data_IF_798159936455
#
_entry.id   IF_798159936455
#
_cell.length_a   1.000
_cell.length_b   1.000
_cell.length_c   1.000
_cell.angle_alpha   90.00
_cell.angle_beta   90.00
_cell.angle_gamma   90.00
#
_symmetry.space_group_name_H-M   'P 1'
#
loop_
_entity.id
_entity.type
_entity.pdbx_description
1 polymer ?
#
# COMPACT_ATOMS: atom_id res chain seq x y z
N UNK A 1 -14.10 -8.31 -4.05
CA UNK A 1 -12.71 -8.92 -2.88
C UNK A 1 -12.16 -9.99 -2.97
N UNK A 2 -13.16 -11.03 -3.02
CA UNK A 2 -12.20 -12.87 -3.02
C UNK A 2 -11.38 -12.91 -4.66
N UNK A 3 -12.24 -12.26 -5.02
CA UNK A 3 -12.08 -12.44 -6.66
C UNK A 3 -11.43 -11.27 -7.32
N UNK A 4 -10.71 -10.67 -6.61
CA UNK A 4 -10.07 -9.60 -7.01
C UNK A 4 -8.79 -9.08 -5.77
N UNK A 5 -8.39 -9.41 -4.84
CA UNK A 5 -7.60 -9.41 -3.78
C UNK A 5 -6.91 -10.78 -3.43
N UNK A 6 -7.42 -11.84 -3.83
CA UNK A 6 -7.89 -12.87 -2.95
C UNK A 6 -8.67 -13.32 -2.04
N UNK A 7 -8.44 -14.74 -1.50
CA UNK A 7 -9.40 -15.02 -0.14
C UNK A 7 -8.86 -14.84 1.26
N UNK A 8 -7.26 -14.93 1.04
CA UNK A 8 -6.97 -14.68 2.44
C UNK A 8 -6.93 -13.26 3.02
N UNK A 9 -6.92 -12.42 2.09
CA UNK A 9 -7.03 -11.62 3.02
C UNK A 9 -8.31 -11.06 3.42
N UNK A 10 -9.33 -11.52 3.36
CA UNK A 10 -10.93 -11.67 3.73
C UNK A 10 -10.55 -12.84 5.29
N UNK A 11 -10.51 -13.96 5.14
CA UNK A 11 -10.24 -15.02 6.15
C UNK A 11 -9.09 -14.88 7.07
N UNK A 12 -8.44 -13.88 6.93
CA UNK A 12 -7.69 -13.58 8.24
C UNK A 12 -7.76 -11.47 8.36
N UNK A 13 -8.40 -11.21 8.65
CA UNK A 13 -8.63 -9.59 8.68
C UNK A 13 -7.84 -9.52 9.50
N UNK A 14 -6.70 -9.44 9.75
CA UNK A 14 -6.26 -8.90 11.35
C UNK A 14 -5.55 -7.43 10.69
N UNK A 15 -5.60 -6.99 9.43
CA UNK A 15 -4.90 -5.33 9.10
C UNK A 15 -6.07 -4.71 9.52
N UNK A 16 -6.94 -5.38 9.82
CA UNK A 16 -8.19 -3.96 9.39
C UNK A 16 -8.78 -3.21 10.71
N UNK A 17 -8.34 -4.22 12.12
CA UNK A 17 -8.25 -3.49 13.23
C UNK A 17 -7.03 -2.14 13.36
N UNK A 18 -5.84 -3.11 12.59
CA UNK A 18 -4.32 -1.94 11.89
C UNK A 18 -4.59 -0.35 11.62
N UNK A 19 -5.70 -0.71 10.47
CA UNK A 19 -5.73 0.51 9.77
C UNK A 19 -7.00 1.56 10.21
N UNK A 20 -7.99 0.79 10.94
CA UNK A 20 -8.95 1.67 12.12
C UNK A 20 -8.37 2.25 13.10
N UNK A 21 -7.50 1.83 13.79
CA UNK A 21 -7.23 2.26 15.05
C UNK A 21 -5.61 2.59 15.39
N UNK A 22 -4.65 2.25 14.86
CA UNK A 22 -3.33 2.32 14.96
C UNK A 22 -2.96 2.98 13.86
N UNK A 23 -3.23 3.47 12.95
CA UNK A 23 -3.14 4.25 11.33
C UNK A 23 -3.82 5.89 12.19
N UNK A 24 -4.99 5.74 12.80
CA UNK A 24 -5.93 6.79 13.12
C UNK A 24 -4.64 7.29 14.56
N UNK A 25 -4.22 6.85 15.37
CA UNK A 25 -3.54 7.00 16.52
C UNK A 25 -1.86 7.67 15.59
N UNK A 26 -1.90 6.83 14.89
CA UNK A 26 -0.43 7.42 14.72
C UNK A 26 -0.52 8.43 13.58
N UNK A 27 -1.49 9.17 13.42
CA UNK A 27 -1.48 10.18 12.25
C UNK A 27 -1.36 11.78 13.07
N UNK A 28 -1.30 11.72 14.62
CA UNK A 28 -0.55 13.04 15.20
C UNK A 28 1.15 12.91 15.22
N UNK A 29 1.51 12.18 15.77
CA UNK A 29 3.18 12.05 15.65
C UNK A 29 3.61 11.92 14.45
N UNK A 30 2.62 11.38 13.53
CA UNK A 30 3.24 11.11 11.96
C UNK A 30 2.64 12.24 10.96
N UNK A 31 2.31 13.20 11.36
CA UNK A 31 1.59 14.58 11.04
C UNK A 31 3.30 15.30 10.16
N UNK A 32 4.25 15.61 11.17
CA UNK A 32 5.38 16.07 10.00
C UNK A 32 5.44 15.54 9.04
N UNK A 33 5.65 14.03 8.93
CA UNK A 33 5.89 13.27 7.75
C UNK A 33 5.15 13.33 6.45
N UNK A 34 3.69 13.32 7.13
CA UNK A 34 2.40 13.59 5.92
C UNK A 34 2.45 15.28 5.41
N UNK A 35 2.79 16.10 6.20
CA UNK A 35 3.07 17.37 6.03
C UNK A 35 4.26 17.33 4.71
N UNK A 36 5.66 17.17 4.80
CA UNK A 36 6.66 17.05 4.65
C UNK A 36 6.50 16.32 2.91
N UNK A 37 5.74 15.59 2.88
CA UNK A 37 5.62 14.75 1.39
C UNK A 37 4.58 14.99 1.17
N UNK A 38 3.63 15.80 1.57
CA UNK A 38 3.07 16.40 0.79
C UNK A 38 3.31 17.64 0.01
N UNK A 39 3.72 18.45 0.80
CA UNK A 39 4.77 19.53 0.16
C UNK A 39 5.24 19.12 -1.06
N UNK A 40 6.44 18.10 -0.96
CA UNK A 40 7.43 17.46 -2.38
C UNK A 40 6.12 17.03 -2.93
N UNK A 41 4.94 16.18 -3.08
CA UNK A 41 4.35 15.70 -4.19
C UNK A 41 3.53 16.65 -4.65
N UNK A 42 3.46 18.17 -4.24
CA UNK A 42 2.95 19.28 -4.74
C UNK A 42 4.06 19.91 -5.76
N UNK A 43 5.34 19.77 -5.41
CA UNK A 43 6.09 20.65 -5.89
C UNK A 43 6.65 19.65 -6.89
N UNK A 44 6.44 18.45 -6.83
CA UNK A 44 7.29 17.55 -8.09
C UNK A 44 5.89 17.34 -8.73
N UNK A 45 4.54 17.65 -8.97
CA UNK A 45 3.37 17.01 -9.39
C UNK A 45 2.89 18.53 -10.00
N UNK A 46 2.90 19.27 -9.56
CA UNK A 46 2.54 20.86 -9.75
C UNK A 46 3.51 21.74 -9.46
N UNK A 47 4.89 21.87 -10.37
CA UNK A 47 5.63 22.53 -10.16
C UNK A 47 5.05 24.37 -10.23
N UNK A 48 5.45 25.12 -9.68
CA UNK A 48 5.27 26.37 -9.57
C UNK A 48 5.85 27.24 -10.65
N UNK A 49 7.17 27.01 -10.64
CA UNK A 49 7.80 27.87 -11.96
C UNK A 49 7.62 27.09 -12.97
N UNK A 50 6.65 26.15 -13.00
CA UNK A 50 7.24 25.61 -14.61
C UNK A 50 5.98 24.52 -14.99
N UNK A 51 5.07 25.93 -15.08
CA UNK A 51 3.45 25.85 -15.48
C UNK A 51 3.28 24.98 -16.51
N UNK A 52 2.71 23.35 -16.92
CA UNK A 52 2.68 22.72 -17.87
C UNK A 52 1.56 23.14 -17.90
N UNK A 53 0.37 23.62 -18.16
CA UNK A 53 -0.70 23.80 -18.62
C UNK A 53 -2.23 23.05 -17.89
N UNK A 54 -3.02 22.53 -18.55
CA UNK A 54 -4.30 22.53 -17.49
C UNK A 54 -4.29 21.22 -16.70
N UNK A 55 -4.40 20.78 -15.38
CA UNK A 55 -4.17 19.41 -15.00
C UNK A 55 -5.46 18.75 -14.66
N UNK A 56 -5.85 17.51 -14.73
CA UNK A 56 -6.65 17.18 -14.48
C UNK A 56 -7.32 16.73 -12.97
N UNK A 57 -7.84 17.59 -12.03
CA UNK A 57 -8.05 17.43 -10.86
C UNK A 57 -8.06 16.50 -9.60
N UNK A 58 -8.47 15.48 -10.49
CA UNK A 58 -8.91 13.77 -10.45
C UNK A 58 -7.60 13.36 -9.63
N UNK A 59 -7.17 12.83 -11.14
CA UNK A 59 -6.07 12.63 -10.90
C UNK A 59 -4.55 13.05 -10.37
N UNK A 60 -4.94 14.14 -10.58
CA UNK A 60 -3.50 14.34 -9.72
C UNK A 60 -3.52 14.68 -7.94
N UNK A 61 -4.74 14.97 -7.77
CA UNK A 61 -5.17 14.84 -6.14
C UNK A 61 -4.68 13.23 -6.17
N UNK A 62 -5.27 12.57 -6.34
CA UNK A 62 -5.20 11.28 -6.58
C UNK A 62 -3.71 10.68 -6.47
N UNK A 63 -2.60 10.78 -7.05
CA UNK A 63 -1.36 11.00 -7.29
C UNK A 63 -0.67 11.41 -5.56
N UNK A 64 -1.14 12.37 -5.61
CA UNK A 64 -0.63 13.49 -4.31
C UNK A 64 -0.90 12.54 -3.07
N UNK A 65 -2.07 11.83 -2.84
CA UNK A 65 -2.57 11.53 -1.83
C UNK A 65 -2.06 10.07 -1.56
N UNK A 66 -2.11 9.25 -3.12
CA UNK A 66 -1.15 7.89 -2.75
C UNK A 66 0.20 8.20 -2.34
N UNK A 67 0.79 8.94 -3.12
CA UNK A 67 2.44 8.89 -2.72
C UNK A 67 2.55 9.61 -0.94
N UNK A 68 1.42 10.65 -0.53
CA UNK A 68 1.62 10.77 0.60
C UNK A 68 0.90 9.66 1.51
N UNK A 69 0.10 9.04 1.08
CA UNK A 69 -0.09 7.13 1.98
C UNK A 69 1.14 6.28 2.23
N UNK A 70 1.47 6.45 0.93
CA UNK A 70 3.04 5.54 1.08
C UNK A 70 4.16 6.02 2.34
N UNK A 71 4.21 7.03 2.23
CA UNK A 71 4.63 7.93 3.63
C UNK A 71 4.27 7.09 4.86
N UNK A 72 3.51 7.29 4.88
CA UNK A 72 2.63 6.56 6.29
C UNK A 72 2.93 4.96 6.56
N UNK A 73 2.42 4.31 5.15
CA UNK A 73 2.55 3.16 5.15
C UNK A 73 4.10 2.13 4.83
N UNK A 74 4.98 2.81 3.91
CA UNK A 74 6.70 2.19 3.54
C UNK A 74 7.40 3.20 3.94
N UNK A 75 7.16 4.42 4.27
CA UNK A 75 8.55 5.79 4.64
C UNK A 75 8.84 5.32 3.44
N UNK A 76 10.34 6.39 3.88
CA UNK A 76 11.57 7.01 2.95
C UNK A 76 12.29 5.44 2.82
N UNK A 77 13.12 5.64 1.70
CA UNK A 77 13.34 6.43 0.57
C UNK A 77 11.97 5.52 -0.54
N UNK A 78 11.16 4.38 0.14
CA UNK A 78 10.45 3.97 -1.08
C UNK A 78 9.16 4.67 -1.52
N UNK A 79 8.73 5.85 -0.74
CA UNK A 79 7.57 6.58 -0.88
C UNK A 79 7.69 7.31 -2.37
N UNK A 80 9.17 7.71 -2.48
CA UNK A 80 9.55 8.61 -3.28
C UNK A 80 9.87 8.01 -4.55
N UNK A 81 10.41 6.37 -5.06
CA UNK A 81 10.56 5.43 -5.38
C UNK A 81 9.95 5.32 -7.05
N UNK A 82 9.74 5.72 -7.71
CA UNK A 82 8.83 6.30 -9.16
C UNK A 82 8.15 4.54 -10.08
N UNK A 83 9.26 3.83 -9.48
CA UNK A 83 8.40 2.57 -10.09
C UNK A 83 7.68 2.12 -8.83
N UNK A 84 8.23 2.33 -7.79
CA UNK A 84 7.09 2.09 -6.82
C UNK A 84 6.07 2.71 -6.62
N UNK A 85 5.68 4.01 -6.46
CA UNK A 85 4.50 4.64 -6.80
C UNK A 85 3.96 4.55 -8.08
N UNK A 86 4.30 4.05 -9.48
CA UNK A 86 3.56 3.68 -10.38
C UNK A 86 3.00 2.42 -10.20
N UNK A 87 3.43 1.28 -9.70
CA UNK A 87 3.06 -0.09 -9.21
C UNK A 87 1.40 0.28 -8.72
N UNK A 88 2.15 1.07 -7.77
CA UNK A 88 0.88 1.10 -6.44
C UNK A 88 -0.13 1.97 -7.14
N UNK A 89 0.05 2.73 -8.24
CA UNK A 89 -1.08 3.30 -8.84
C UNK A 89 -2.09 2.87 -9.34
N UNK A 90 -0.98 1.97 -10.26
CA UNK A 90 -1.85 1.24 -11.41
C UNK A 90 -2.37 -0.07 -10.66
N UNK A 91 -2.18 -0.60 -9.55
CA UNK A 91 -2.76 -1.81 -8.29
C UNK A 91 -4.02 -1.15 -8.28
N UNK A 92 -4.12 0.26 -7.82
CA UNK A 92 -5.38 0.59 -7.11
C UNK A 92 -6.54 0.83 -8.25
N UNK A 93 -5.97 1.70 -9.62
CA UNK A 93 -7.00 1.72 -10.83
C UNK A 93 -7.16 0.30 -11.56
N UNK A 94 -6.48 -0.94 -11.32
CA UNK A 94 -6.63 -2.07 -11.68
C UNK A 94 -7.24 -2.89 -10.96
N UNK A 95 -7.56 -3.07 -9.58
CA UNK A 95 -8.40 -3.33 -8.49
C UNK A 95 -9.70 -2.65 -8.81
N UNK A 96 -9.91 -1.48 -8.67
CA UNK A 96 -10.84 -0.91 -8.89
C UNK A 96 -11.84 -1.05 -10.19
N UNK A 97 -11.11 -1.55 -11.59
CA UNK A 97 -11.37 -1.41 -12.87
C UNK A 97 -12.08 -2.74 -12.42
N UNK A 98 -11.10 -4.02 -11.91
CA UNK A 98 -11.76 -5.45 -11.76
C UNK A 98 -12.75 -5.60 -11.09
N UNK A 99 -13.18 -4.81 -10.12
CA UNK A 99 -14.07 -4.65 -8.93
C UNK A 99 -15.39 -4.51 -9.92
N UNK A 100 -15.31 -3.53 -10.92
CA UNK A 100 -16.38 -2.65 -11.79
C UNK A 100 -16.58 -3.71 -12.31
N UNK A 101 -15.88 -4.33 -13.28
CA UNK A 101 -16.09 -5.68 -14.04
C UNK A 101 -16.89 -6.42 -13.64
N UNK A 102 -15.89 -7.06 -13.13
CA UNK A 102 -16.06 -8.51 -12.12
C UNK A 102 -18.11 -8.66 -11.39
N UNK A 103 -18.18 -7.31 -11.15
CA UNK A 103 -19.71 -6.97 -10.60
C UNK A 103 -20.48 -6.97 -11.41
N UNK A 104 -20.52 -7.38 -12.65
CA UNK A 104 -21.79 -7.62 -13.40
C UNK A 104 -21.73 -8.39 -13.87
N UNK A 105 -21.24 -9.10 -13.87
CA UNK A 105 -21.05 -11.18 -14.11
C UNK A 105 -22.37 -11.64 -12.61
N UNK A 106 -22.82 -12.59 -13.28
CA UNK A 106 -23.42 -13.72 -12.09
C UNK A 106 -22.36 -14.30 -11.63
N UNK A 107 -22.50 -14.62 -10.03
CA UNK A 107 -22.35 -15.33 -9.23
C UNK A 107 -21.09 -16.72 -9.82
N UNK A 108 -21.44 -17.40 -10.45
CA UNK A 108 -20.98 -18.55 -11.36
C UNK A 108 -19.77 -18.40 -12.59
N UNK A 109 -19.81 -16.96 -13.19
CA UNK A 109 -18.70 -16.54 -13.45
C UNK A 109 -17.45 -15.74 -13.55
N UNK A 110 -18.08 -15.13 -11.99
CA UNK A 110 -16.95 -13.82 -11.60
C UNK A 110 -15.97 -14.46 -11.12
N UNK A 111 -15.16 -16.18 -11.02
CA UNK A 111 -14.31 -16.79 -10.54
C UNK A 111 -13.66 -16.56 -11.79
N UNK A 112 -13.97 -16.84 -12.89
CA UNK A 112 -13.50 -17.05 -14.36
C UNK A 112 -12.99 -15.13 -15.17
N UNK A 113 -14.14 -14.30 -15.01
CA UNK A 113 -13.38 -12.76 -15.28
C UNK A 113 -12.61 -12.58 -14.22
N UNK A 114 -12.81 -12.72 -12.92
CA UNK A 114 -11.40 -12.11 -12.27
C UNK A 114 -10.42 -12.79 -12.59
N UNK A 115 -10.49 -13.87 -12.74
CA UNK A 115 -8.95 -14.50 -13.29
C UNK A 115 -8.23 -13.37 -14.62
N UNK A 116 -9.00 -13.22 -15.88
CA UNK A 116 -8.92 -12.84 -16.77
C UNK A 116 -8.52 -11.72 -16.76
N UNK A 117 -9.07 -11.10 -15.72
CA UNK A 117 -9.26 -9.60 -15.71
C UNK A 117 -8.65 -8.25 -14.90
N UNK A 118 -8.14 -9.21 -14.06
CA UNK A 118 -7.28 -8.97 -13.00
C UNK A 118 -5.58 -9.46 -13.25
N UNK A 119 -4.18 -8.56 -13.23
CA UNK A 119 -3.28 -9.01 -12.86
C UNK A 119 -2.80 -9.01 -11.55
N UNK A 120 -3.42 -8.96 -10.50
CA UNK A 120 -3.28 -8.66 -8.79
C UNK A 120 -2.19 -9.73 -8.67
N UNK A 121 -2.12 -11.08 -9.24
CA UNK A 121 -0.81 -11.76 -8.78
C UNK A 121 0.82 -10.99 -9.15
N UNK A 122 0.27 -10.95 -10.50
CA UNK A 122 1.55 -9.88 -11.36
C UNK A 122 2.28 -9.07 -10.45
N UNK A 123 0.84 -7.89 -9.88
CA UNK A 123 0.99 -7.17 -9.13
C UNK A 123 1.87 -7.09 -7.58
N UNK A 124 1.09 -8.10 -6.83
CA UNK A 124 1.84 -8.51 -5.65
C UNK A 124 3.15 -8.99 -5.57
N UNK A 125 3.50 -9.79 -6.78
CA UNK A 125 4.54 -10.36 -7.16
C UNK A 125 6.07 -9.10 -7.16
N UNK A 126 5.55 -8.59 -8.06
CA UNK A 126 6.42 -7.12 -8.42
C UNK A 126 6.65 -6.64 -6.72
N UNK A 127 5.42 -6.48 -5.96
CA UNK A 127 5.68 -5.27 -4.60
C UNK A 127 6.41 -6.15 -3.53
N UNK A 128 6.23 -7.49 -3.98
CA UNK A 128 7.15 -8.04 -3.12
C UNK A 128 9.06 -7.88 -3.18
N UNK A 129 9.10 -7.60 -4.37
CA UNK A 129 10.88 -7.08 -4.99
C UNK A 129 11.36 -5.97 -3.88
N UNK A 130 9.89 -4.98 -3.75
CA UNK A 130 10.37 -3.40 -3.02
C UNK A 130 9.68 -4.18 -1.74
N UNK A 131 9.17 -4.58 -1.04
CA UNK A 131 8.68 -4.59 0.37
C UNK A 131 9.90 -6.24 0.60
N UNK A 132 10.78 -6.97 0.37
CA UNK A 132 11.26 -7.76 0.59
C UNK A 132 12.42 -7.01 1.64
N UNK A 133 13.16 -6.49 1.24
CA UNK A 133 14.08 -5.68 1.69
C UNK A 133 13.83 -5.17 2.74
N UNK A 134 12.45 -4.45 3.12
CA UNK A 134 12.29 -3.58 4.09
C UNK A 134 12.11 -4.68 5.20
N UNK A 135 11.14 -6.01 4.80
CA UNK A 135 10.91 -6.55 5.66
C UNK A 135 12.56 -7.27 6.36
N UNK A 136 13.13 -8.22 5.50
CA UNK A 136 14.21 -8.88 5.75
C UNK A 136 15.31 -7.54 6.93
N UNK A 137 15.27 -6.50 6.89
CA UNK A 137 15.74 -5.19 7.44
C UNK A 137 14.90 -5.37 9.17
N UNK A 138 14.16 -5.22 8.95
CA UNK A 138 12.91 -5.91 10.18
C UNK A 138 12.79 -6.21 11.23
N UNK A 139 12.87 -7.51 10.53
CA UNK A 139 12.87 -8.94 10.99
C UNK A 139 14.44 -9.38 11.27
N UNK A 140 15.74 -8.84 10.95
CA UNK A 140 16.57 -8.96 11.98
C UNK A 140 17.37 -8.57 12.71
N UNK A 141 16.68 -6.34 12.55
CA UNK A 141 16.45 -5.28 14.00
C UNK A 141 15.97 -6.03 14.93
N UNK A 142 14.29 -7.27 14.75
CA UNK A 142 14.05 -7.60 15.81
C UNK A 142 14.83 -8.59 16.31
N UNK A 143 14.95 -9.68 15.55
CA UNK A 143 16.41 -10.23 15.88
C UNK A 143 17.40 -9.99 16.96
N UNK A 144 17.88 -9.12 16.74
CA UNK A 144 19.17 -8.66 17.04
C UNK A 144 19.27 -7.45 18.30
N UNK A 145 17.99 -6.79 18.13
CA UNK A 145 17.70 -5.51 19.19
C UNK A 145 16.83 -6.29 20.09
N UNK A 146 15.73 -6.87 19.78
CA UNK A 146 14.03 -7.14 20.28
C UNK A 146 13.20 -6.41 19.92
N UNK A 147 12.10 -6.34 20.19
CA UNK A 147 10.82 -5.81 19.10
C UNK A 147 10.72 -4.60 19.33
N UNK A 148 11.38 -4.18 20.49
CA UNK A 148 11.11 -2.30 20.32
C UNK A 148 12.48 -1.80 20.45
N UNK A 149 13.27 -2.40 19.38
CA UNK A 149 14.42 -2.35 19.23
C UNK A 149 14.49 -0.18 18.61
N UNK A 150 15.47 0.63 18.82
CA UNK A 150 15.52 2.06 18.48
C UNK A 150 15.37 2.63 17.08
N UNK A 151 14.30 3.70 17.32
CA UNK A 151 14.53 4.20 15.39
C UNK A 151 13.03 2.96 14.71
N UNK A 152 13.04 2.01 15.28
CA UNK A 152 11.76 1.32 14.65
C UNK A 152 10.93 1.81 13.94
N UNK A 153 10.60 2.35 13.00
CA UNK A 153 9.82 2.89 11.89
C UNK A 153 8.07 2.78 12.45
N UNK A 154 7.41 3.83 12.92
CA UNK A 154 6.29 3.99 12.87
C UNK A 154 4.79 3.84 11.69
N UNK A 155 5.19 3.02 11.06
CA UNK A 155 4.26 2.87 9.97
C UNK A 155 3.56 1.50 10.10
N UNK A 156 2.99 1.70 8.24
CA UNK A 156 1.90 0.46 8.77
C UNK A 156 2.52 -0.88 8.11
N UNK A 157 3.69 -1.32 7.27
CA UNK A 157 4.41 -2.41 7.29
C UNK A 157 4.96 -2.72 8.85
N UNK A 158 5.55 -1.74 9.65
CA UNK A 158 5.97 -2.51 11.01
C UNK A 158 4.92 -2.89 11.42
N UNK A 159 3.63 -2.19 11.52
CA UNK A 159 2.44 -2.60 12.60
C UNK A 159 1.89 -3.86 11.69
N UNK A 160 1.96 -4.03 10.78
CA UNK A 160 1.55 -5.56 9.81
C UNK A 160 2.47 -6.70 10.56
N UNK A 161 3.43 -6.58 10.69
CA UNK A 161 4.58 -7.28 11.02
C UNK A 161 4.36 -7.85 12.82
N UNK A 162 4.42 -6.41 13.46
CA UNK A 162 3.81 -6.93 14.69
C UNK A 162 2.48 -7.68 15.13
N UNK A 163 1.21 -7.65 14.54
CA UNK A 163 0.58 -7.96 14.39
C UNK A 163 0.12 -9.40 13.96
N UNK A 164 1.31 -9.73 12.96
CA UNK A 164 1.09 -11.04 12.41
C UNK A 164 1.89 -12.12 12.61
N UNK A 165 1.38 -13.36 12.59
CA UNK A 165 2.02 -14.69 13.21
C UNK A 165 2.42 -15.66 11.60
N UNK A 166 3.19 -16.28 12.19
CA UNK A 166 3.93 -17.81 11.09
C UNK A 166 3.78 -16.69 9.50
N UNK A 167 3.38 -17.69 8.62
CA UNK A 167 3.10 -17.03 7.47
C UNK A 167 2.17 -15.88 7.27
N UNK A 168 1.77 -15.23 8.27
CA UNK A 168 1.07 -13.78 8.38
C UNK A 168 2.06 -12.52 7.77
N UNK A 169 3.57 -12.74 8.51
CA UNK A 169 5.11 -12.20 8.49
C UNK A 169 5.77 -12.55 7.01
N UNK A 170 4.93 -13.37 6.26
CA UNK A 170 5.63 -13.49 5.09
C UNK A 170 5.31 -12.50 4.30
N UNK A 171 6.19 -12.41 3.06
CA UNK A 171 6.66 -11.11 2.19
C UNK A 171 5.05 -10.79 1.51
N UNK A 172 4.79 -12.09 1.06
CA UNK A 172 3.22 -12.04 0.32
C UNK A 172 2.17 -11.54 1.00
N UNK A 173 1.91 -12.18 1.96
CA UNK A 173 1.07 -11.96 3.10
C UNK A 173 1.00 -9.91 3.10
N UNK A 174 1.89 -9.71 3.86
CA UNK A 174 2.11 -8.20 3.93
C UNK A 174 2.26 -7.52 2.53
N UNK A 175 3.09 -7.92 1.66
CA UNK A 175 2.79 -6.98 0.29
C UNK A 175 0.98 -7.03 -0.35
N UNK A 176 0.74 -8.20 -0.18
CA UNK A 176 -1.29 -8.41 -0.37
C UNK A 176 -1.85 -7.37 0.35
N UNK A 177 -1.56 -7.11 1.55
CA UNK A 177 -2.62 -6.52 2.74
C UNK A 177 -1.91 -4.98 2.60
N UNK A 178 -0.58 -4.82 2.48
CA UNK A 178 -0.10 -3.17 2.17
C UNK A 178 -1.16 -2.82 0.79
N UNK A 179 -0.91 -3.67 -0.13
CA UNK A 179 -1.54 -3.13 -1.38
C UNK A 179 -3.32 -2.70 -1.54
N UNK A 180 -3.71 -3.86 -0.94
CA UNK A 180 -5.18 -4.22 -0.83
C UNK A 180 -5.77 -3.22 0.12
N UNK A 181 -4.60 -2.97 0.98
CA UNK A 181 -5.35 -1.65 2.08
C UNK A 181 -5.24 -0.28 1.44
N UNK A 182 -4.52 -0.18 0.23
CA UNK A 182 -4.58 1.08 -0.16
C UNK A 182 -5.69 1.62 -1.10
N UNK A 183 -6.76 0.69 -1.16
CA UNK A 183 -8.04 0.79 -1.91
C UNK A 183 -8.81 1.06 -0.40
N UNK A 184 -9.03 2.10 -0.23
CA UNK A 184 -10.10 3.32 0.09
C UNK A 184 -10.85 4.01 -0.49
#
# INVERSE_FOLDING_TARGET
>A
MDYTLGAETRQEPYHIPIVRTTLTRALGVRFPDIKDETIAAFNDIIPLNDYKGDYHASSTVMQIVARTSNRLSIGLPLCRNPEYRKLNETFAVEVAHGAKTINRFPRIVKPLVGRLVTNVHTRINRAMEFIQPVLDERLRKEQEFGPDWPDKPNDLITWLIEAGEGEQRSVRNIARRHLGGCGW
#
